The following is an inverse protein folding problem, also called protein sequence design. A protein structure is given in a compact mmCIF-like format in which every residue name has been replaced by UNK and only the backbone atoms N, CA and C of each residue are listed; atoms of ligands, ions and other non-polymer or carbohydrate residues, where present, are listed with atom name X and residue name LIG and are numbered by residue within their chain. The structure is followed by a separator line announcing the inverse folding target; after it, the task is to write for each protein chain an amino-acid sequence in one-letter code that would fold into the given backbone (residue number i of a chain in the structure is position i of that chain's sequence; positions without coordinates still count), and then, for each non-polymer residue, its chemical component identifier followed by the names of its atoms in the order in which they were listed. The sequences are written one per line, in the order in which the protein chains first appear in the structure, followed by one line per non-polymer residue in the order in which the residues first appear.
data_IF_634990316054
#
_entry.id   IF_634990316054
#
_cell.length_a   1.000
_cell.length_b   1.000
_cell.length_c   1.000
_cell.angle_alpha   90.00
_cell.angle_beta   90.00
_cell.angle_gamma   90.00
#
_symmetry.space_group_name_H-M   'P 1'
#
loop_
_entity.id
_entity.type
_entity.pdbx_description
1 polymer ?
#
# COMPACT_ATOMS: atom_id res chain seq x y z
N UNK A 1 14.29 19.99 10.06
CA UNK A 1 14.97 19.35 9.26
C UNK A 1 13.54 19.55 7.76
N UNK A 2 14.20 19.60 6.69
CA UNK A 2 13.66 19.79 5.73
C UNK A 2 13.88 18.33 4.69
N UNK A 3 12.31 18.38 3.85
CA UNK A 3 11.89 17.05 3.12
C UNK A 3 11.24 17.78 2.48
N UNK A 4 11.25 16.99 0.79
CA UNK A 4 11.03 16.74 0.04
C UNK A 4 9.55 15.57 -0.50
N UNK A 5 8.60 16.20 -0.20
CA UNK A 5 7.58 14.86 -0.78
C UNK A 5 7.25 14.79 -2.35
N UNK A 6 7.34 13.47 -3.02
CA UNK A 6 7.06 13.27 -4.53
C UNK A 6 5.68 12.75 -4.70
N UNK A 7 4.68 12.90 -5.47
CA UNK A 7 3.53 11.93 -5.79
C UNK A 7 2.70 12.64 -5.11
N UNK A 8 2.73 13.29 -4.48
CA UNK A 8 1.46 13.95 -3.50
C UNK A 8 -0.21 14.27 -4.48
N UNK A 9 -1.10 13.88 -3.36
CA UNK A 9 -1.97 13.94 -3.66
C UNK A 9 -2.87 15.11 -2.93
N UNK A 10 -4.02 15.62 -3.35
CA UNK A 10 -4.24 16.87 -2.92
C UNK A 10 -5.08 16.71 -1.29
N UNK A 11 -5.34 15.15 -0.91
CA UNK A 11 -5.99 14.72 -0.09
C UNK A 11 -4.62 14.45 1.10
N UNK A 12 -3.85 14.61 0.70
CA UNK A 12 -2.52 14.08 1.88
C UNK A 12 -1.90 15.85 2.27
N UNK A 13 -2.31 16.97 1.68
CA UNK A 13 -1.40 18.02 1.75
C UNK A 13 -1.77 18.67 3.16
N UNK A 14 -2.92 18.32 3.67
CA UNK A 14 -3.37 18.52 4.66
C UNK A 14 -2.42 18.32 6.17
N UNK A 15 -2.46 16.52 5.86
CA UNK A 15 -1.09 15.70 6.99
C UNK A 15 0.10 16.38 6.84
N UNK A 16 0.45 16.87 5.64
CA UNK A 16 2.28 17.24 5.25
C UNK A 16 2.00 18.03 6.19
N UNK A 17 0.86 19.55 6.08
CA UNK A 17 0.97 20.59 7.11
C UNK A 17 1.07 20.22 8.70
N UNK A 18 0.08 19.76 8.57
CA UNK A 18 -0.22 18.94 10.37
C UNK A 18 1.11 18.74 11.13
N UNK A 19 1.45 17.70 10.50
CA UNK A 19 2.47 16.92 11.04
C UNK A 19 4.28 17.53 10.63
N UNK A 20 4.13 18.16 9.51
CA UNK A 20 5.43 19.26 9.06
C UNK A 20 5.36 20.18 10.84
N UNK A 21 4.08 20.86 10.91
CA UNK A 21 4.10 22.09 12.17
C UNK A 21 4.35 21.10 13.59
N UNK A 22 3.28 20.00 13.49
CA UNK A 22 3.65 19.29 14.57
C UNK A 22 5.40 18.50 15.62
N UNK A 23 5.99 18.13 14.07
CA UNK A 23 6.98 17.72 14.23
C UNK A 23 8.47 18.13 14.32
N UNK A 24 8.35 19.93 13.70
CA UNK A 24 9.23 20.66 13.51
C UNK A 24 9.91 20.10 11.95
N UNK A 25 8.90 19.65 11.20
CA UNK A 25 9.60 19.45 9.73
C UNK A 25 8.91 20.58 8.76
N UNK A 26 10.12 21.02 7.47
CA UNK A 26 9.27 22.29 6.44
C UNK A 26 9.41 21.09 5.68
N UNK A 27 7.79 20.39 4.75
CA UNK A 27 7.75 19.70 3.99
C UNK A 27 7.38 20.45 2.57
N UNK A 28 8.32 20.59 1.52
CA UNK A 28 7.56 20.80 0.11
C UNK A 28 7.29 19.83 -0.58
N UNK A 29 5.95 19.72 -0.86
CA UNK A 29 5.80 19.03 -2.21
C UNK A 29 5.47 18.89 -3.41
N UNK A 30 5.58 17.86 -3.92
CA UNK A 30 5.16 17.91 -5.72
C UNK A 30 4.02 16.77 -5.98
N UNK A 31 3.18 16.75 -7.58
CA UNK A 31 2.52 15.89 -7.90
C UNK A 31 3.28 14.97 -8.59
N UNK A 32 4.81 15.54 -9.02
CA UNK A 32 5.71 14.95 -9.99
C UNK A 32 6.31 13.69 -9.27
N UNK A 33 5.64 12.56 -9.94
CA UNK A 33 6.90 11.40 -9.52
C UNK A 33 8.71 11.19 -9.40
N UNK A 34 9.25 11.04 -8.28
CA UNK A 34 10.88 11.43 -8.91
C UNK A 34 11.41 10.56 -9.66
N UNK A 35 12.19 11.45 -10.40
CA UNK A 35 13.58 11.37 -11.40
C UNK A 35 14.58 12.13 -11.64
N UNK A 36 15.16 11.74 -12.89
CA UNK A 36 16.10 12.40 -12.59
C UNK A 36 16.48 13.67 -12.75
N UNK A 37 15.20 13.60 -13.94
CA UNK A 37 15.40 15.66 -14.29
C UNK A 37 14.37 16.39 -13.41
N UNK A 38 14.37 15.82 -12.43
CA UNK A 38 13.72 16.70 -10.93
C UNK A 38 14.18 16.25 -9.95
N UNK A 39 15.02 15.81 -9.93
CA UNK A 39 16.38 15.12 -8.30
C UNK A 39 16.56 16.85 -7.90
N UNK A 40 17.13 17.97 -8.64
CA UNK A 40 17.67 19.04 -8.10
C UNK A 40 16.40 19.44 -6.86
N UNK A 41 15.14 19.14 -6.94
CA UNK A 41 14.11 19.56 -5.96
C UNK A 41 14.73 18.84 -4.54
N UNK A 42 15.90 18.43 -4.38
CA UNK A 42 15.95 17.63 -3.15
C UNK A 42 17.62 18.31 -2.97
N UNK A 43 17.80 19.62 -3.38
CA UNK A 43 18.78 20.31 -3.06
C UNK A 43 18.07 21.44 -1.85
N UNK A 44 19.31 20.91 -0.55
CA UNK A 44 18.82 21.71 0.49
C UNK A 44 18.36 20.59 1.08
N UNK A 45 17.57 20.02 0.65
CA UNK A 45 16.68 18.22 1.71
C UNK A 45 17.36 17.62 2.46
N UNK A 46 17.02 17.38 3.56
CA UNK A 46 17.78 16.16 4.25
C UNK A 46 16.82 14.77 4.23
N UNK A 47 15.95 15.05 3.79
CA UNK A 47 14.86 14.16 3.67
C UNK A 47 13.76 13.62 1.80
N UNK A 48 14.17 12.50 1.82
CA UNK A 48 13.14 12.70 -0.11
C UNK A 48 11.80 11.37 0.83
N UNK A 49 10.29 12.03 0.48
CA UNK A 49 9.82 11.07 0.82
C UNK A 49 8.58 10.95 -0.45
N UNK A 50 8.86 9.41 -0.81
CA UNK A 50 8.23 8.86 -1.76
C UNK A 50 7.14 8.01 -2.04
N UNK A 51 6.46 7.45 -3.27
CA UNK A 51 5.51 6.34 -2.89
C UNK A 51 5.49 5.29 -3.66
N UNK A 52 5.32 5.29 -4.73
CA UNK A 52 5.60 3.50 -5.51
C UNK A 52 6.67 3.55 -6.32
N UNK A 53 6.89 4.80 -6.73
CA UNK A 53 8.29 5.43 -8.20
C UNK A 53 9.13 4.67 -8.15
N UNK A 54 10.05 3.55 -8.77
CA UNK A 54 11.38 3.42 -8.60
C UNK A 54 12.30 4.36 -8.48
N UNK A 55 13.19 4.00 -7.02
CA UNK A 55 14.04 4.91 -6.74
C UNK A 55 15.11 4.18 -7.14
N UNK A 56 16.11 4.13 -8.05
CA UNK A 56 17.10 3.27 -8.32
C UNK A 56 18.71 3.88 -8.02
N UNK A 57 19.70 3.39 -8.02
CA UNK A 57 21.29 3.32 -7.53
C UNK A 57 21.32 4.95 -8.10
N UNK A 58 20.84 4.95 -9.56
CA UNK A 58 21.54 6.09 -9.60
C UNK A 58 20.98 7.51 -9.57
N UNK A 59 19.50 7.28 -8.59
CA UNK A 59 19.05 8.66 -8.57
C UNK A 59 19.00 9.04 -7.20
N UNK A 60 19.26 7.77 -6.04
CA UNK A 60 20.21 8.02 -5.05
C UNK A 60 21.02 7.97 -4.73
N UNK A 61 22.12 7.95 -5.64
CA UNK A 61 23.98 8.72 -5.81
C UNK A 61 23.24 10.50 -6.01
N UNK A 62 22.42 10.64 -6.61
CA UNK A 62 22.34 11.94 -6.91
C UNK A 62 21.85 12.71 -5.50
N UNK A 63 21.01 12.05 -4.92
CA UNK A 63 19.89 12.62 -3.76
C UNK A 63 21.20 12.70 -2.41
N UNK A 64 22.12 11.62 -2.64
CA UNK A 64 22.94 11.65 -1.55
C UNK A 64 23.75 12.87 -1.83
N UNK A 65 24.45 13.50 -2.89
CA UNK A 65 25.03 14.56 -3.84
C UNK A 65 24.35 15.86 -3.29
N UNK A 66 22.71 15.77 -2.91
CA UNK A 66 22.57 16.97 -2.72
C UNK A 66 22.34 16.72 -0.98
N UNK A 67 22.88 16.01 -0.21
CA UNK A 67 22.77 15.71 1.24
C UNK A 67 21.92 15.18 2.12
N UNK A 68 20.65 14.25 1.21
CA UNK A 68 19.60 13.46 1.46
C UNK A 68 20.44 12.41 2.57
N UNK A 69 19.78 11.93 3.68
CA UNK A 69 20.21 11.15 4.86
C UNK A 69 18.50 10.59 4.95
N UNK A 70 17.80 10.72 4.44
CA UNK A 70 16.74 9.65 4.92
C UNK A 70 15.84 9.63 3.48
N UNK A 71 15.19 8.54 2.93
CA UNK A 71 14.03 8.23 1.73
C UNK A 71 13.19 7.30 2.85
N UNK A 72 11.74 8.12 2.78
CA UNK A 72 10.43 7.60 3.53
C UNK A 72 9.85 6.95 2.48
N UNK A 73 9.08 5.89 2.51
CA UNK A 73 7.78 5.38 1.78
C UNK A 73 6.78 5.39 2.48
N UNK A 74 5.77 5.96 1.73
CA UNK A 74 3.99 5.93 1.75
C UNK A 74 3.99 4.47 1.94
N UNK A 75 4.45 3.92 1.45
CA UNK A 75 3.96 2.62 1.58
C UNK A 75 4.73 1.52 2.61
N UNK A 76 3.56 0.30 3.02
CA UNK A 76 4.41 -0.61 3.54
C UNK A 76 5.55 -1.73 2.99
N UNK A 77 5.39 -1.83 1.33
CA UNK A 77 6.50 -2.31 -0.10
C UNK A 77 7.35 -1.26 0.10
N UNK A 78 8.54 -1.38 -0.02
CA UNK A 78 9.46 -0.89 -0.45
C UNK A 78 10.58 -1.13 -1.15
N UNK A 79 10.55 -2.31 -1.73
CA UNK A 79 11.19 -3.01 -3.28
C UNK A 79 11.33 -2.29 -4.29
N UNK A 80 10.48 -0.91 -4.42
CA UNK A 80 10.71 -0.07 -4.95
C UNK A 80 11.68 1.11 -5.17
N UNK A 81 12.41 0.77 -3.77
CA UNK A 81 13.85 1.48 -3.44
C UNK A 81 15.13 1.09 -3.68
N UNK A 82 15.98 1.00 -4.32
CA UNK A 82 17.29 0.33 -3.69
C UNK A 82 17.78 0.65 -2.27
N UNK A 83 17.17 -0.20 -1.29
CA UNK A 83 17.85 0.41 -0.21
C UNK A 83 19.22 -0.08 0.20
N UNK A 84 19.42 -1.27 -0.53
CA UNK A 84 21.01 -2.15 -0.37
C UNK A 84 22.21 -0.92 -0.70
N UNK A 85 21.69 -0.03 -1.90
CA UNK A 85 22.37 0.80 -2.40
C UNK A 85 22.33 2.05 -1.54
N UNK A 86 21.17 2.76 -1.35
CA UNK A 86 20.97 3.28 -0.44
C UNK A 86 21.96 3.12 1.27
N UNK A 87 21.60 1.87 1.76
CA UNK A 87 22.41 1.71 2.81
C UNK A 87 24.25 2.04 2.79
N UNK A 88 24.47 1.39 1.48
CA UNK A 88 25.95 1.82 1.21
C UNK A 88 26.54 2.97 1.65
N UNK A 89 25.34 4.08 1.26
CA UNK A 89 25.83 5.68 1.13
C UNK A 89 25.31 6.17 2.54
N UNK A 90 25.13 5.07 3.28
CA UNK A 90 24.68 5.79 4.88
C UNK A 90 23.03 6.24 4.94
N UNK A 91 22.76 6.72 3.88
CA UNK A 91 21.24 7.06 3.55
C UNK A 91 20.19 5.48 4.42
N UNK A 92 19.03 6.27 5.63
CA UNK A 92 18.34 5.21 6.02
C UNK A 92 17.07 5.32 4.68
N UNK A 93 16.53 4.38 5.08
CA UNK A 93 15.53 4.08 4.16
C UNK A 93 14.34 3.35 5.07
N UNK A 94 13.25 4.17 5.53
CA UNK A 94 11.73 3.67 6.38
C UNK A 94 10.69 4.13 5.00
N UNK A 95 9.97 2.77 5.90
CA UNK A 95 8.67 2.65 5.04
C UNK A 95 7.30 3.03 6.24
N UNK A 96 6.13 2.74 5.99
CA UNK A 96 4.85 3.22 6.67
C UNK A 96 4.37 1.78 7.09
N UNK A 97 4.09 1.80 8.59
CA UNK A 97 3.49 0.56 9.07
C UNK A 97 1.77 0.95 9.39
N UNK A 98 0.89 0.08 8.86
CA UNK A 98 -0.38 0.35 9.39
C UNK A 98 -0.92 -0.99 9.66
N UNK A 99 -2.01 -1.43 10.13
CA UNK A 99 -2.50 -2.41 10.30
C UNK A 99 -3.36 -2.89 9.19
N UNK A 100 -3.06 -4.81 9.38
CA UNK A 100 -3.60 -5.16 8.01
C UNK A 100 -5.21 -5.12 7.89
N UNK A 101 -5.80 -4.56 8.59
CA UNK A 101 -6.97 -4.41 8.71
C UNK A 101 -7.74 -3.84 7.10
N UNK A 102 -7.74 -2.64 7.43
CA UNK A 102 -7.91 -2.28 5.76
C UNK A 102 -7.85 -2.70 4.41
N UNK A 103 -6.49 -3.54 4.15
CA UNK A 103 -6.49 -4.09 3.23
C UNK A 103 -7.14 -5.57 3.36
N UNK A 104 -7.29 -6.27 4.34
CA UNK A 104 -7.80 -7.43 4.89
C UNK A 104 -9.31 -7.32 4.61
N UNK A 105 -10.02 -5.87 5.02
CA UNK A 105 -11.63 -6.13 4.80
C UNK A 105 -11.86 -5.49 3.23
N UNK A 106 -10.76 -4.64 2.35
CA UNK A 106 -11.02 -4.75 1.08
C UNK A 106 -10.97 -5.91 0.23
N UNK A 107 -10.12 -6.79 0.57
CA UNK A 107 -9.93 -7.95 -0.06
C UNK A 107 -11.76 -8.78 0.27
N UNK A 108 -11.87 -8.75 1.39
CA UNK A 108 -13.20 -9.83 1.70
C UNK A 108 -14.68 -8.79 1.26
N UNK A 109 -14.65 -7.86 0.88
CA UNK A 109 -15.76 -6.61 0.29
C UNK A 109 -15.07 -7.29 -1.10
N UNK A 110 -13.95 -6.98 -1.77
CA UNK A 110 -13.93 -7.57 -3.16
C UNK A 110 -14.42 -8.95 -3.37
N UNK A 111 -14.05 -9.91 -2.29
CA UNK A 111 -14.51 -11.63 -3.02
C UNK A 111 -15.83 -11.54 -2.73
N UNK A 112 -17.04 -10.65 -1.78
CA UNK A 112 -17.97 -10.29 -2.07
C UNK A 112 -18.64 -9.66 -2.68
N UNK A 113 -18.15 -8.54 -3.60
CA UNK A 113 -18.97 -7.99 -4.55
C UNK A 113 -18.42 -9.09 -5.82
N UNK A 114 -17.58 -10.09 -6.00
CA UNK A 114 -17.35 -10.81 -7.11
C UNK A 114 -18.46 -11.85 -7.52
N UNK A 115 -18.50 -12.79 -5.71
CA UNK A 115 -19.50 -13.83 -5.95
C UNK A 115 -20.99 -13.69 -6.22
N UNK A 116 -21.00 -12.48 -5.25
CA UNK A 116 -22.56 -11.84 -5.78
C UNK A 116 -22.68 -10.81 -6.75
N UNK A 117 -21.89 -11.04 -7.83
CA UNK A 117 -21.96 -10.28 -8.66
C UNK A 117 -22.22 -8.83 -8.88
N UNK A 118 -21.74 -7.93 -8.22
CA UNK A 118 -22.15 -6.57 -8.00
C UNK A 118 -21.96 -5.90 -8.79
N UNK A 119 -20.78 -5.71 -9.83
CA UNK A 119 -20.82 -5.28 -11.06
C UNK A 119 -21.55 -5.02 -11.89
N UNK A 120 -22.39 -5.95 -12.04
CA UNK A 120 -23.27 -6.52 -12.94
C UNK A 120 -24.17 -5.76 -12.49
N UNK A 121 -24.94 -5.87 -11.20
CA UNK A 121 -26.04 -5.29 -10.29
C UNK A 121 -26.08 -3.80 -10.40
N UNK A 122 -24.53 -2.82 -10.17
CA UNK A 122 -24.43 -1.71 -9.96
C UNK A 122 -24.87 -1.25 -11.47
N UNK A 123 -24.25 -1.54 -12.27
CA UNK A 123 -24.44 -1.23 -13.48
C UNK A 123 -25.50 -0.91 -14.34
N UNK A 124 -27.01 -1.93 -13.98
CA UNK A 124 -27.89 -2.42 -13.53
C UNK A 124 -28.88 -0.74 -12.84
N UNK A 125 -28.40 -0.81 -12.11
CA UNK A 125 -29.05 0.09 -10.92
C UNK A 125 -28.42 1.52 -11.49
N UNK A 126 -27.59 1.43 -12.15
CA UNK A 126 -27.47 2.80 -12.73
C UNK A 126 -28.81 3.44 -14.12
N UNK A 127 -29.06 2.15 -14.80
CA UNK A 127 -30.30 2.54 -15.71
C UNK A 127 -31.67 1.77 -14.96
N UNK A 128 -31.71 2.04 -13.81
CA UNK A 128 -32.85 1.52 -13.05
C UNK A 128 -33.29 0.19 -13.39
N UNK A 129 -32.53 -0.61 -13.98
CA UNK A 129 -33.15 -2.22 -13.84
C UNK A 129 -32.80 -2.98 -12.81
N UNK A 130 -33.94 -3.18 -11.82
CA UNK A 130 -33.60 -3.97 -10.49
C UNK A 130 -34.46 -5.59 -11.02
N UNK A 131 -33.89 -5.81 -11.92
CA UNK A 131 -34.44 -7.42 -12.38
C UNK A 131 -32.86 -8.53 -11.86
N UNK A 132 -33.17 -9.22 -11.46
CA UNK A 132 -32.30 -10.59 -10.87
C UNK A 132 -32.18 -11.44 -11.99
N UNK A 133 -32.63 -11.05 -13.40
CA UNK A 133 -32.07 -12.08 -14.61
C UNK A 133 -30.52 -11.77 -14.45
N UNK A 134 -29.96 -13.52 -14.56
CA UNK A 134 -28.78 -13.57 -14.71
C UNK A 134 -27.87 -13.26 -13.29
N UNK A 135 -28.26 -12.53 -12.78
CA UNK A 135 -27.35 -11.79 -11.57
C UNK A 135 -27.26 -13.04 -10.35
N UNK A 136 -27.51 -14.48 -10.55
CA UNK A 136 -27.56 -15.55 -9.06
C UNK A 136 -26.20 -14.91 -8.85
N UNK A 137 -25.83 -15.45 -7.61
CA UNK A 137 -24.74 -15.14 -6.99
C UNK A 137 -24.39 -16.41 -6.40
N UNK A 138 -23.17 -16.64 -5.57
CA UNK A 138 -23.00 -17.52 -4.70
C UNK A 138 -23.18 -17.45 -3.19
N UNK A 139 -23.51 -18.08 -2.14
CA UNK A 139 -23.02 -17.66 -0.57
C UNK A 139 -21.15 -18.29 -0.65
N UNK A 140 -21.01 -17.59 0.39
CA UNK A 140 -19.30 -17.88 0.68
C UNK A 140 -19.37 -19.39 1.38
N UNK A 141 -19.77 -19.16 2.69
CA UNK A 141 -19.78 -20.23 3.60
C UNK A 141 -19.71 -21.98 2.50
N UNK A 142 -20.02 -22.29 1.77
CA UNK A 142 -20.11 -23.34 1.21
C UNK A 142 -18.55 -23.75 0.29
N UNK A 143 -18.21 -22.49 0.38
CA UNK A 143 -17.10 -22.72 -0.90
C UNK A 143 -15.43 -22.73 0.10
N UNK A 144 -14.43 -23.22 -0.72
CA UNK A 144 -13.19 -23.57 -0.37
C UNK A 144 -12.65 -21.93 -0.91
N UNK A 145 -11.65 -21.50 0.03
CA UNK A 145 -10.97 -20.11 -0.47
C UNK A 145 -9.26 -20.02 -0.09
N UNK A 146 -8.80 -19.88 -1.52
CA UNK A 146 -7.30 -20.36 -1.16
C UNK A 146 -6.74 -18.96 -0.82
N UNK A 147 -5.81 -19.12 0.18
CA UNK A 147 -5.15 -17.72 0.41
C UNK A 147 -3.17 -17.72 0.10
N UNK A 148 -3.07 -17.12 -0.36
CA UNK A 148 -1.98 -17.64 -0.96
C UNK A 148 -1.01 -16.53 -0.36
N UNK A 149 0.29 -16.53 0.73
CA UNK A 149 0.86 -15.37 1.24
C UNK A 149 0.07 -15.29 2.78
N UNK A 150 0.88 -16.05 3.82
CA UNK A 150 0.27 -15.94 5.01
C UNK A 150 1.07 -15.24 6.00
N UNK A 151 1.13 -13.81 5.19
CA UNK A 151 2.11 -12.76 5.94
C UNK A 151 0.51 -11.74 7.06
N UNK A 152 0.75 -10.70 7.53
CA UNK A 152 0.17 -9.69 8.30
C UNK A 152 -1.12 -9.81 7.77
N UNK A 153 -1.49 -9.41 6.13
CA UNK A 153 -2.40 -8.97 5.59
C UNK A 153 -3.27 -10.48 5.28
N UNK A 154 -2.70 -11.46 4.99
CA UNK A 154 -2.73 -13.10 4.68
C UNK A 154 -3.62 -13.43 5.72
N UNK A 155 -2.95 -13.26 7.08
CA UNK A 155 -3.52 -13.89 8.65
C UNK A 155 -4.70 -13.48 8.39
N UNK A 156 -4.75 -11.58 8.21
CA UNK A 156 -5.92 -10.93 9.01
C UNK A 156 -7.11 -11.66 7.90
N UNK A 157 -6.66 -12.22 6.77
CA UNK A 157 -7.74 -12.25 5.40
C UNK A 157 -8.51 -13.66 5.92
N UNK A 158 -7.10 -14.86 6.77
CA UNK A 158 -8.28 -15.96 6.82
C UNK A 158 -8.93 -15.62 8.11
N UNK A 159 -8.23 -15.11 9.34
CA UNK A 159 -9.51 -14.71 10.30
C UNK A 159 -10.56 -14.01 10.04
N UNK A 160 -10.41 -13.20 9.36
CA UNK A 160 -12.32 -12.80 8.44
C UNK A 160 -12.96 -13.62 7.99
N UNK A 161 -12.39 -14.50 7.24
CA UNK A 161 -12.96 -15.76 6.76
C UNK A 161 -13.45 -16.32 7.22
N UNK A 162 -13.29 -16.83 8.69
CA UNK A 162 -13.71 -17.72 9.29
C UNK A 162 -14.86 -17.55 9.64
N UNK A 163 -15.23 -16.22 9.96
CA UNK A 163 -16.77 -15.92 9.99
C UNK A 163 -17.75 -16.33 9.31
N UNK A 164 -17.60 -16.43 7.84
CA UNK A 164 -18.26 -16.92 6.84
C UNK A 164 -18.09 -18.48 7.16
N UNK A 165 -17.53 -19.37 7.68
CA UNK A 165 -17.70 -20.81 8.16
C UNK A 165 -17.62 -21.12 6.39
N UNK A 166 -16.52 -20.83 5.65
CA UNK A 166 -15.77 -21.69 4.62
C UNK A 166 -14.73 -22.19 5.00
N UNK A 167 -13.83 -23.29 3.82
CA UNK A 167 -13.15 -23.87 4.17
C UNK A 167 -12.00 -23.47 3.50
N UNK A 168 -10.57 -23.06 4.55
CA UNK A 168 -9.70 -22.07 3.94
C UNK A 168 -8.75 -22.72 3.50
N UNK A 169 -8.12 -22.83 2.25
CA UNK A 169 -6.68 -23.12 2.05
C UNK A 169 -5.71 -22.31 1.86
N UNK A 170 -4.60 -22.47 2.69
CA UNK A 170 -3.58 -21.33 3.26
C UNK A 170 -2.09 -22.04 2.28
N UNK A 171 -1.45 -20.62 1.74
CA UNK A 171 -0.22 -21.30 1.32
C UNK A 171 0.90 -20.35 1.40
N UNK A 172 1.95 -20.77 1.86
CA UNK A 172 3.15 -19.72 2.28
C UNK A 172 4.53 -20.49 1.73
N UNK A 173 6.06 -19.45 1.81
CA UNK A 173 7.29 -20.41 1.45
C UNK A 173 7.61 -20.64 2.89
N UNK A 174 6.90 -20.02 4.06
CA UNK A 174 6.86 -20.25 5.62
C UNK A 174 6.16 -20.85 6.27
N UNK A 175 6.26 -22.09 6.53
CA UNK A 175 4.94 -22.16 7.44
C UNK A 175 4.89 -21.69 8.70
N UNK A 176 3.50 -21.03 9.16
CA UNK A 176 3.88 -20.52 10.52
C UNK A 176 2.43 -21.42 11.27
N UNK A 177 2.74 -21.86 12.54
CA UNK A 177 1.85 -22.90 13.04
C UNK A 177 0.59 -21.70 13.56
N UNK A 178 0.52 -20.79 13.95
CA UNK A 178 -0.40 -19.75 14.10
C UNK A 178 -1.14 -19.46 13.10
N UNK A 179 -1.45 -19.99 11.75
CA UNK A 179 -1.93 -19.98 10.34
C UNK A 179 -3.07 -21.34 10.91
N UNK A 180 -2.47 -22.14 11.20
CA UNK A 180 -2.90 -23.64 11.08
C UNK A 180 -4.27 -23.25 12.31
N UNK A 181 -4.55 -22.22 13.16
CA UNK A 181 -5.35 -21.86 14.17
C UNK A 181 -6.08 -21.27 14.49
N UNK A 182 -6.49 -20.57 13.46
CA UNK A 182 -7.41 -19.39 12.54
C UNK A 182 -8.08 -20.50 11.15
#
# INVERSE_FOLDING_TARGET
MKMMAFSCRQDEMEFFRQFGEQYGVEVETTKEAPCMENAELLKGCQAACVLTTPVDAQLIDQWHQYGVQLISTRTVGFEHVDYRHAAKLGIAVTNATYTPDTVAEYTIMTILMAIRKMKIILNRYIGQDFSLRNVRGRELGPMTVGVVGTGRIGQRVIELLGGFGCEILAYDLEHKEEVRRL
#
